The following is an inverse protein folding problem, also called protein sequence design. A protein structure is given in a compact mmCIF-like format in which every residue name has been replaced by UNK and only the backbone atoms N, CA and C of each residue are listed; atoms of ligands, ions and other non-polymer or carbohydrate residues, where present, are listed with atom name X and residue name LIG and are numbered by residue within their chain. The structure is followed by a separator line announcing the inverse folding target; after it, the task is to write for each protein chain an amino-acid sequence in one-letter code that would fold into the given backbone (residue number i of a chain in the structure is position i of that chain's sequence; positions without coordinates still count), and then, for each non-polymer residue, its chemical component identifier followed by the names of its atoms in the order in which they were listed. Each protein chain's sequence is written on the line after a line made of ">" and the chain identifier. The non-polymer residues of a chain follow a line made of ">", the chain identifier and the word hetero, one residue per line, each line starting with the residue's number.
data_IF_585961813177
#
_entry.id   IF_585961813177
#
_cell.length_a   1.000
_cell.length_b   1.000
_cell.length_c   1.000
_cell.angle_alpha   90.00
_cell.angle_beta   90.00
_cell.angle_gamma   90.00
#
_symmetry.space_group_name_H-M   'P 1'
#
loop_
_entity.id
_entity.type
_entity.pdbx_description
1 polymer ?
#
# COMPACT_ATOMS: atom_id res chain seq x y z
N UNK A 1 -55.95 8.36 25.85
CA UNK A 1 -55.38 7.75 26.77
C UNK A 1 -53.70 7.44 25.96
N UNK A 2 -52.75 7.40 26.33
CA UNK A 2 -51.47 7.55 25.19
C UNK A 2 -51.29 5.93 25.62
N UNK A 3 -50.66 5.25 24.22
CA UNK A 3 -49.89 4.37 24.39
C UNK A 3 -49.54 3.78 24.99
N UNK A 4 -49.37 2.82 25.72
CA UNK A 4 -48.40 2.34 26.71
C UNK A 4 -47.14 2.16 26.16
N UNK A 5 -45.89 2.69 26.96
CA UNK A 5 -44.75 2.50 26.49
C UNK A 5 -44.01 1.05 26.74
N UNK A 6 -43.51 0.84 25.27
CA UNK A 6 -43.12 -0.48 25.32
C UNK A 6 -41.47 -0.85 25.37
N UNK A 7 -41.24 -1.85 26.34
CA UNK A 7 -39.54 -2.19 26.43
C UNK A 7 -39.38 -3.28 25.64
N UNK A 8 -38.46 -3.53 24.86
CA UNK A 8 -37.56 -4.62 24.06
C UNK A 8 -36.50 -4.45 24.28
N UNK A 9 -35.74 -6.00 24.72
CA UNK A 9 -34.47 -6.24 24.47
C UNK A 9 -33.85 -6.11 22.94
N UNK A 10 -32.90 -5.43 22.54
CA UNK A 10 -32.16 -5.77 21.23
C UNK A 10 -31.21 -6.14 21.99
N UNK A 11 -29.95 -7.12 20.90
CA UNK A 11 -29.02 -7.19 20.90
C UNK A 11 -27.81 -7.33 20.16
N UNK A 12 -27.39 -6.11 19.91
CA UNK A 12 -26.62 -5.45 18.72
C UNK A 12 -25.63 -6.72 18.74
N UNK A 13 -24.84 -7.56 17.74
CA UNK A 13 -23.76 -8.31 17.38
C UNK A 13 -23.20 -7.63 15.99
N UNK A 14 -21.98 -7.08 16.45
CA UNK A 14 -21.29 -6.84 15.13
C UNK A 14 -20.53 -8.39 14.36
N UNK A 15 -20.71 -8.38 13.69
CA UNK A 15 -20.41 -9.80 12.43
C UNK A 15 -19.32 -9.31 11.46
N UNK A 16 -19.35 -8.25 11.27
CA UNK A 16 -18.17 -7.56 10.13
C UNK A 16 -18.25 -6.09 10.08
N UNK A 17 -17.25 -5.55 9.76
CA UNK A 17 -17.11 -4.11 9.36
C UNK A 17 -18.98 -3.51 8.89
N UNK A 18 -19.26 -3.79 7.98
CA UNK A 18 -20.47 -3.78 6.97
C UNK A 18 -21.60 -4.12 7.45
N UNK A 19 -21.45 -5.56 8.40
CA UNK A 19 -22.47 -5.96 8.95
C UNK A 19 -22.88 -6.12 10.54
N UNK A 20 -24.10 -5.77 10.98
CA UNK A 20 -24.64 -5.59 12.29
C UNK A 20 -25.75 -6.61 12.39
N UNK A 21 -25.88 -7.86 13.11
CA UNK A 21 -26.88 -8.28 13.54
C UNK A 21 -27.37 -7.93 14.95
N UNK A 22 -29.22 -7.89 14.78
CA UNK A 22 -29.76 -7.39 15.78
C UNK A 22 -30.65 -8.35 16.48
N UNK A 23 -30.19 -9.23 17.42
CA UNK A 23 -30.91 -10.47 17.98
C UNK A 23 -31.92 -10.16 19.02
N UNK A 24 -33.05 -10.10 18.24
CA UNK A 24 -34.67 -9.88 19.61
C UNK A 24 -35.30 -11.54 19.10
N UNK A 25 -36.11 -11.10 20.15
CA UNK A 25 -37.18 -12.68 20.57
C UNK A 25 -38.29 -12.30 19.13
N UNK A 26 -38.72 -13.18 18.63
CA UNK A 26 -39.66 -13.56 17.76
C UNK A 26 -41.15 -13.52 18.83
N UNK A 27 -42.18 -12.94 18.22
CA UNK A 27 -43.68 -12.68 18.79
C UNK A 27 -43.45 -11.03 19.65
N UNK A 28 -44.61 -10.44 19.63
CA UNK A 28 -44.72 -8.99 19.80
C UNK A 28 -44.31 -8.58 21.60
N UNK A 29 -43.52 -9.31 22.53
CA UNK A 29 -43.30 -9.67 23.54
C UNK A 29 -42.97 -8.07 23.88
N UNK A 30 -43.13 -7.44 24.70
CA UNK A 30 -43.47 -5.95 25.56
C UNK A 30 -43.84 -6.10 26.71
N UNK A 31 -42.54 -5.15 27.26
CA UNK A 31 -42.27 -5.07 28.66
C UNK A 31 -42.95 -3.64 28.85
N UNK A 32 -43.45 -3.71 30.02
CA UNK A 32 -43.84 -2.06 30.43
C UNK A 32 -42.72 -1.51 31.38
N UNK A 33 -41.57 -2.22 31.54
CA UNK A 33 -40.45 -2.03 32.07
C UNK A 33 -39.24 -2.14 31.45
N UNK A 34 -38.01 -1.49 31.65
CA UNK A 34 -36.47 -1.29 30.98
C UNK A 34 -36.26 -2.71 31.45
N UNK A 35 -36.39 -2.75 33.04
CA UNK A 35 -35.91 -4.07 34.14
C UNK A 35 -36.00 -5.25 33.24
N UNK A 36 -36.88 -5.52 33.16
CA UNK A 36 -38.08 -6.25 32.23
C UNK A 36 -37.30 -7.01 31.52
N UNK A 37 -37.81 -5.93 29.91
CA UNK A 37 -36.89 -6.05 29.29
C UNK A 37 -35.90 -6.67 29.25
N UNK A 38 -34.51 -6.32 29.97
CA UNK A 38 -33.10 -6.45 29.88
C UNK A 38 -32.96 -7.49 30.44
N UNK A 39 -33.88 -8.34 31.32
CA UNK A 39 -33.14 -9.77 31.72
C UNK A 39 -34.04 -10.48 30.67
N UNK A 40 -34.46 -10.22 29.30
CA UNK A 40 -34.82 -11.15 28.13
C UNK A 40 -33.93 -10.80 26.59
N UNK A 41 -32.74 -10.02 27.07
CA UNK A 41 -31.86 -10.33 26.34
C UNK A 41 -31.06 -11.02 26.18
N UNK A 42 -30.60 -11.85 24.97
CA UNK A 42 -30.24 -12.74 24.18
C UNK A 42 -28.55 -12.80 24.69
N UNK A 43 -27.63 -13.63 25.58
CA UNK A 43 -26.60 -14.10 25.51
C UNK A 43 -25.71 -13.84 23.97
N UNK A 44 -25.14 -12.90 23.89
CA UNK A 44 -24.63 -12.69 22.47
C UNK A 44 -23.49 -13.90 21.96
N UNK A 45 -23.21 -14.84 23.16
CA UNK A 45 -22.32 -15.92 22.97
C UNK A 45 -23.15 -17.28 22.45
N UNK A 46 -24.50 -17.54 22.72
CA UNK A 46 -25.24 -17.88 21.66
C UNK A 46 -26.52 -17.56 20.95
N UNK A 47 -26.11 -16.52 20.44
CA UNK A 47 -27.25 -15.99 19.56
C UNK A 47 -26.55 -16.68 17.96
N UNK A 48 -27.82 -17.22 17.52
CA UNK A 48 -27.81 -18.02 16.03
C UNK A 48 -28.34 -17.01 14.91
N UNK A 49 -27.57 -16.90 13.65
CA UNK A 49 -28.01 -15.99 12.53
C UNK A 49 -29.55 -16.07 12.43
N UNK A 50 -30.41 -17.29 13.09
CA UNK A 50 -32.03 -16.94 12.94
C UNK A 50 -32.52 -15.87 13.45
N UNK A 51 -31.69 -15.73 15.08
CA UNK A 51 -32.26 -14.85 16.16
C UNK A 51 -32.14 -13.33 15.76
N UNK A 52 -33.14 -12.76 14.82
CA UNK A 52 -33.52 -11.55 14.54
C UNK A 52 -32.99 -11.14 13.21
N UNK A 53 -32.75 -9.64 12.82
CA UNK A 53 -32.30 -9.13 11.63
C UNK A 53 -30.59 -8.84 11.37
N UNK A 54 -30.56 -9.07 10.11
CA UNK A 54 -29.20 -8.47 9.48
C UNK A 54 -29.08 -7.19 9.29
N UNK A 55 -28.83 -5.99 9.40
CA UNK A 55 -28.16 -4.96 9.21
C UNK A 55 -27.03 -4.45 8.28
N UNK A 56 -27.03 -3.70 7.25
CA UNK A 56 -26.08 -3.72 5.82
C UNK A 56 -25.88 -2.56 5.98
N UNK A 57 -24.95 -2.17 6.13
CA UNK A 57 -24.07 -0.74 6.19
C UNK A 57 -24.11 -0.32 4.74
N UNK A 58 -24.85 0.93 4.31
CA UNK A 58 -25.27 1.61 3.22
C UNK A 58 -24.37 2.78 2.76
N UNK A 59 -23.27 2.91 3.39
CA UNK A 59 -22.27 3.93 2.73
C UNK A 59 -21.28 3.61 3.79
N UNK A 60 -20.40 4.19 3.76
CA UNK A 60 -18.73 4.02 3.72
C UNK A 60 -18.31 2.60 3.72
N UNK A 61 -18.82 1.86 2.90
CA UNK A 61 -18.88 0.19 3.29
C UNK A 61 -17.47 0.22 2.65
N UNK A 62 -16.39 -0.43 3.26
CA UNK A 62 -15.20 -1.17 3.11
C UNK A 62 -15.57 -2.68 2.96
N UNK A 63 -14.57 -3.58 1.74
CA UNK A 63 -14.41 -4.29 0.90
C UNK A 63 -13.72 -5.53 1.68
N UNK A 64 -14.68 -6.02 2.51
CA UNK A 64 -14.12 -7.17 3.41
C UNK A 64 -13.66 -8.63 2.32
N UNK A 65 -13.14 -9.26 2.78
CA UNK A 65 -12.23 -10.80 2.32
C UNK A 65 -13.97 -11.74 2.11
N UNK A 66 -13.28 -12.08 1.29
CA UNK A 66 -14.49 -13.45 1.28
C UNK A 66 -13.72 -14.76 2.30
N UNK A 67 -12.81 -14.50 3.50
CA UNK A 67 -12.00 -15.35 3.85
C UNK A 67 -13.37 -16.26 4.51
N UNK A 68 -13.47 -17.82 4.39
CA UNK A 68 -12.31 -18.40 4.23
C UNK A 68 -12.62 -19.22 2.89
N UNK A 69 -12.90 -18.69 2.19
CA UNK A 69 -13.54 -19.06 0.22
C UNK A 69 -11.98 -18.38 -0.38
N UNK A 70 -10.88 -18.24 0.28
CA UNK A 70 -9.46 -17.89 -1.06
C UNK A 70 -9.21 -19.22 -1.65
N UNK A 71 -8.86 -19.37 -2.57
CA UNK A 71 -7.89 -19.82 -3.46
C UNK A 71 -8.60 -21.02 -4.18
N UNK A 72 -7.48 -22.02 -4.86
CA UNK A 72 -8.59 -22.91 -6.19
C UNK A 72 -9.41 -23.88 -5.61
N UNK A 73 -10.50 -23.93 -6.25
CA UNK A 73 -11.24 -25.21 -5.89
C UNK A 73 -11.61 -25.54 -7.55
N UNK A 74 -11.63 -26.96 -7.32
CA UNK A 74 -12.55 -28.26 -8.32
C UNK A 74 -14.08 -28.42 -7.66
N UNK A 75 -14.83 -27.64 -8.71
CA UNK A 75 -16.22 -27.48 -8.11
C UNK A 75 -17.04 -28.97 -8.64
N UNK A 76 -17.63 -29.59 -7.92
CA UNK A 76 -18.46 -30.46 -8.12
C UNK A 76 -19.91 -30.03 -7.55
N UNK A 77 -20.70 -30.08 -8.58
CA UNK A 77 -22.50 -29.88 -8.07
C UNK A 77 -23.08 -30.70 -8.82
N UNK A 78 -24.88 -30.86 -7.44
CA UNK A 78 -25.47 -31.77 -8.23
C UNK A 78 -26.51 -30.62 -8.10
N UNK A 79 -27.28 -30.96 -9.12
CA UNK A 79 -28.87 -29.83 -8.99
C UNK A 79 -29.95 -31.17 -9.26
N UNK A 80 -31.12 -30.96 -8.25
CA UNK A 80 -32.15 -31.69 -8.70
C UNK A 80 -33.46 -31.10 -9.09
N UNK A 81 -33.28 -30.85 -10.57
CA UNK A 81 -34.63 -31.14 -11.19
C UNK A 81 -35.01 -29.39 -11.21
N UNK A 82 -33.80 -28.97 -12.34
CA UNK A 82 -34.36 -27.76 -12.71
C UNK A 82 -33.89 -26.86 -14.13
N UNK A 83 -34.24 -26.59 -15.39
CA UNK A 83 -34.30 -25.19 -16.20
C UNK A 83 -33.93 -24.13 -15.40
N UNK A 84 -32.14 -23.83 -15.80
CA UNK A 84 -32.03 -22.08 -14.95
C UNK A 84 -32.92 -21.11 -15.28
N UNK A 85 -33.74 -20.77 -14.18
CA UNK A 85 -34.68 -19.25 -13.98
C UNK A 85 -33.85 -18.79 -12.66
N UNK A 86 -32.92 -17.64 -12.97
CA UNK A 86 -32.35 -17.30 -11.58
C UNK A 86 -33.52 -15.85 -11.16
N UNK A 87 -34.67 -16.49 -10.06
CA UNK A 87 -35.43 -15.49 -9.45
C UNK A 87 -34.35 -15.08 -8.05
N UNK A 88 -34.41 -13.64 -7.93
CA UNK A 88 -33.67 -13.23 -6.52
C UNK A 88 -34.87 -13.78 -5.28
N UNK A 89 -34.03 -14.06 -4.94
CA UNK A 89 -34.81 -14.17 -3.07
C UNK A 89 -34.13 -15.08 -2.30
N UNK A 90 -33.28 -16.02 -2.77
CA UNK A 90 -32.64 -17.13 -1.96
C UNK A 90 -31.82 -17.23 -0.76
N UNK A 91 -32.38 -18.07 0.28
CA UNK A 91 -31.04 -18.18 1.37
C UNK A 91 -30.14 -19.12 1.10
N UNK A 92 -29.04 -18.68 1.47
CA UNK A 92 -27.98 -19.78 1.16
C UNK A 92 -27.20 -20.07 2.63
N UNK A 93 -26.65 -20.78 2.26
CA UNK A 93 -25.42 -21.56 3.57
C UNK A 93 -24.11 -22.51 3.41
N UNK A 94 -23.22 -21.63 3.84
CA UNK A 94 -21.90 -21.89 3.00
C UNK A 94 -21.64 -22.78 4.55
N UNK A 95 -21.62 -23.90 4.57
CA UNK A 95 -20.67 -24.36 5.67
C UNK A 95 -19.31 -24.92 5.46
N UNK A 96 -18.56 -24.07 6.28
CA UNK A 96 -17.02 -24.42 6.39
C UNK A 96 -16.97 -25.52 7.60
N UNK A 97 -16.86 -26.94 7.16
CA UNK A 97 -15.74 -27.76 7.70
C UNK A 97 -14.32 -27.75 7.68
N UNK A 98 -13.80 -28.18 8.78
CA UNK A 98 -12.11 -28.39 9.02
C UNK A 98 -12.05 -29.32 7.46
N UNK A 99 -12.36 -29.68 7.04
CA UNK A 99 -11.98 -30.80 5.60
C UNK A 99 -11.70 -30.24 4.55
N UNK A 100 -10.97 -30.78 3.28
CA UNK A 100 -10.32 -29.88 2.46
C UNK A 100 -11.62 -29.53 1.68
N UNK A 101 -12.64 -30.00 2.01
CA UNK A 101 -14.25 -29.75 0.90
C UNK A 101 -14.79 -28.48 1.71
N UNK A 102 -15.06 -27.65 0.79
CA UNK A 102 -16.32 -25.98 1.07
C UNK A 102 -17.35 -26.76 0.71
N UNK A 103 -18.46 -26.76 0.85
CA UNK A 103 -19.94 -27.01 0.61
C UNK A 103 -21.03 -26.04 0.77
N UNK A 104 -21.40 -25.44 -0.22
CA UNK A 104 -22.65 -24.91 -0.51
C UNK A 104 -24.24 -25.41 -0.80
N UNK A 105 -24.73 -24.78 -0.40
CA UNK A 105 -26.21 -25.38 0.04
C UNK A 105 -27.35 -24.26 -0.58
N UNK A 106 -28.25 -24.45 -1.19
CA UNK A 106 -29.67 -23.41 -1.64
C UNK A 106 -30.72 -24.89 -0.83
N UNK A 107 -31.56 -23.60 -0.36
CA UNK A 107 -32.89 -23.54 -0.29
C UNK A 107 -34.08 -23.49 -1.64
N UNK A 108 -34.56 -24.15 -1.70
CA UNK A 108 -35.32 -23.88 -2.74
C UNK A 108 -36.67 -22.71 -2.36
N UNK A 109 -36.88 -22.41 -1.27
CA UNK A 109 -38.12 -21.51 -0.44
C UNK A 109 -37.37 -20.26 0.47
N UNK A 110 -36.20 -20.05 0.08
CA UNK A 110 -35.49 -18.88 1.04
C UNK A 110 -35.16 -19.15 2.64
N UNK A 111 -35.80 -20.51 2.82
CA UNK A 111 -35.61 -20.82 4.15
C UNK A 111 -35.05 -22.28 4.76
N UNK A 112 -33.43 -21.64 5.58
CA UNK A 112 -32.31 -22.27 6.29
C UNK A 112 -33.22 -23.23 7.11
N UNK A 113 -34.30 -23.45 7.89
CA UNK A 113 -34.96 -23.87 8.70
C UNK A 113 -34.67 -25.32 8.55
N UNK A 114 -34.54 -25.86 7.18
CA UNK A 114 -34.61 -27.64 7.09
C UNK A 114 -33.61 -27.88 6.28
N UNK A 115 -32.22 -26.81 5.99
CA UNK A 115 -31.23 -26.66 4.98
C UNK A 115 -30.43 -28.13 5.45
N UNK A 116 -29.90 -28.96 4.93
CA UNK A 116 -29.11 -30.07 4.74
C UNK A 116 -28.47 -30.53 3.88
N UNK A 117 -27.54 -31.40 3.78
CA UNK A 117 -27.02 -32.19 2.80
C UNK A 117 -27.78 -32.83 1.72
N UNK A 118 -29.28 -33.50 2.47
CA UNK A 118 -29.91 -34.31 1.88
C UNK A 118 -31.33 -33.58 1.19
N UNK A 119 -31.69 -32.57 2.08
CA UNK A 119 -33.17 -31.56 1.62
C UNK A 119 -32.52 -30.32 0.69
N UNK A 120 -30.82 -30.12 0.58
CA UNK A 120 -30.69 -29.26 -0.59
C UNK A 120 -31.31 -29.14 -1.70
N UNK A 121 -31.30 -28.20 -2.36
CA UNK A 121 -32.46 -28.28 -3.74
C UNK A 121 -31.17 -28.28 -4.72
N UNK A 122 -30.00 -27.39 -4.28
CA UNK A 122 -28.87 -27.04 -5.17
C UNK A 122 -27.70 -27.65 -4.65
N UNK A 123 -26.66 -28.17 -4.62
CA UNK A 123 -25.13 -28.54 -3.70
C UNK A 123 -24.17 -28.05 -4.63
N UNK A 124 -23.30 -27.84 -4.21
CA UNK A 124 -21.88 -27.25 -4.47
C UNK A 124 -20.63 -27.83 -3.73
N UNK A 125 -19.47 -28.58 -3.96
CA UNK A 125 -18.66 -28.85 -3.36
C UNK A 125 -17.52 -28.27 -4.04
N UNK A 126 -16.81 -27.43 -3.34
CA UNK A 126 -15.65 -27.09 -3.54
C UNK A 126 -14.55 -27.60 -2.87
N UNK A 127 -13.47 -28.52 -3.71
CA UNK A 127 -12.65 -28.94 -3.26
C UNK A 127 -10.99 -28.37 -3.40
N UNK A 128 -10.77 -28.18 -2.36
CA UNK A 128 -9.24 -27.28 -2.48
C UNK A 128 -8.48 -28.21 -3.40
N UNK A 129 -8.06 -26.95 -4.43
CA UNK A 129 -7.44 -27.42 -5.39
C UNK A 129 -5.96 -27.61 -4.70
N UNK A 130 -5.01 -28.63 -5.37
CA UNK A 130 -3.85 -29.02 -5.43
C UNK A 130 -3.05 -28.23 -5.88
N UNK A 131 -2.11 -27.55 -5.73
CA UNK A 131 -1.15 -26.66 -6.10
C UNK A 131 0.24 -27.59 -6.83
N UNK A 132 -0.73 -26.99 -8.14
CA UNK A 132 -0.15 -27.48 -9.28
C UNK A 132 0.96 -27.34 -9.82
N UNK A 133 2.46 -27.84 -8.82
CA UNK A 133 3.85 -28.26 -9.17
C UNK A 133 4.80 -28.37 -8.05
N UNK A 134 5.76 -29.05 -7.92
CA UNK A 134 6.49 -29.27 -6.99
C UNK A 134 7.42 -28.58 -7.60
N UNK A 135 7.94 -27.24 -7.35
CA UNK A 135 8.88 -26.69 -7.98
C UNK A 135 10.45 -26.96 -7.07
N UNK A 136 11.31 -27.33 -7.40
CA UNK A 136 12.48 -27.99 -7.25
C UNK A 136 13.13 -26.97 -5.94
N UNK A 137 13.60 -27.31 -5.23
CA UNK A 137 13.67 -26.62 -3.65
C UNK A 137 14.24 -25.36 -4.03
N UNK A 138 13.87 -24.16 -4.47
CA UNK A 138 14.13 -22.71 -4.30
C UNK A 138 13.56 -22.35 -3.50
N UNK A 139 13.92 -20.69 -2.78
CA UNK A 139 13.56 -20.15 -1.72
C UNK A 139 13.73 -18.37 -2.65
N UNK A 140 12.69 -17.59 -2.38
CA UNK A 140 13.03 -16.20 -2.18
C UNK A 140 14.64 -15.93 -1.18
N UNK A 141 15.53 -15.26 -1.58
CA UNK A 141 16.02 -14.60 -0.59
C UNK A 141 15.71 -13.92 0.47
N UNK A 142 15.85 -14.33 1.60
CA UNK A 142 15.55 -13.59 3.04
C UNK A 142 15.74 -12.08 3.12
N UNK A 143 16.28 -11.67 2.26
CA UNK A 143 16.34 -9.75 2.80
C UNK A 143 14.56 -9.67 1.58
N UNK A 144 14.47 -10.19 0.54
CA UNK A 144 13.37 -10.03 -0.03
C UNK A 144 11.38 -10.37 0.93
N UNK A 145 11.96 -11.50 1.99
CA UNK A 145 10.77 -11.83 2.62
C UNK A 145 10.27 -11.18 3.62
N UNK A 146 8.85 -10.59 3.52
CA UNK A 146 7.93 -10.10 4.37
C UNK A 146 6.46 -9.63 3.92
N UNK A 147 6.24 -8.57 4.37
CA UNK A 147 4.98 -7.94 3.53
C UNK A 147 5.34 -6.63 3.28
N UNK A 148 4.59 -6.37 2.27
CA UNK A 148 4.51 -5.13 1.76
C UNK A 148 3.57 -4.56 1.48
N UNK A 149 2.83 -2.66 1.04
CA UNK A 149 1.79 -2.42 0.73
C UNK A 149 1.16 -3.42 -0.59
N UNK A 150 1.79 -3.74 -1.41
CA UNK A 150 0.94 -4.33 -2.92
C UNK A 150 1.21 -5.41 -3.59
N UNK A 151 2.46 -5.88 -2.14
CA UNK A 151 3.42 -7.31 -2.48
C UNK A 151 3.26 -8.00 -0.92
N UNK A 152 3.40 -9.78 -1.07
CA UNK A 152 3.99 -10.43 0.42
C UNK A 152 4.95 -11.09 -0.75
N UNK A 153 6.17 -11.46 0.52
CA UNK A 153 7.06 -12.52 0.00
C UNK A 153 7.36 -13.66 1.08
N UNK A 154 7.24 -14.91 0.66
CA UNK A 154 7.46 -16.30 1.39
C UNK A 154 8.73 -16.71 1.02
N UNK A 155 9.26 -17.66 2.10
CA UNK A 155 10.01 -18.33 0.92
C UNK A 155 9.50 -19.24 -0.17
N UNK A 156 8.64 -19.79 -0.69
CA UNK A 156 8.56 -20.64 -1.61
C UNK A 156 7.51 -19.55 -2.90
N UNK A 157 6.72 -18.38 -2.33
CA UNK A 157 5.63 -17.74 -3.11
C UNK A 157 5.97 -16.23 -3.28
N UNK A 158 5.92 -15.77 -4.03
CA UNK A 158 5.42 -13.91 -3.89
C UNK A 158 4.31 -14.01 -4.79
N UNK A 159 3.10 -13.21 -3.88
CA UNK A 159 2.13 -12.45 -4.18
C UNK A 159 2.25 -11.06 -4.67
N UNK A 160 1.93 -10.64 -5.60
CA UNK A 160 1.86 -8.89 -6.09
C UNK A 160 0.52 -9.01 -7.03
N UNK A 161 0.37 -7.83 -7.08
CA UNK A 161 -0.84 -7.03 -8.11
C UNK A 161 -0.15 -6.30 -9.03
N UNK A 162 -0.44 -6.54 -10.12
CA UNK A 162 0.52 -5.71 -11.50
C UNK A 162 -0.13 -4.24 -11.41
N UNK A 163 0.45 -3.28 -11.81
CA UNK A 163 -0.61 -2.08 -11.53
C UNK A 163 -1.10 -1.64 -13.31
N UNK A 164 -2.13 -2.33 -13.54
CA UNK A 164 -2.82 -2.21 -14.98
C UNK A 164 -4.47 -2.32 -14.42
N UNK A 165 -4.76 -1.73 -15.55
CA UNK A 165 -6.63 -1.62 -15.44
C UNK A 165 -6.87 -3.20 -15.92
N UNK A 166 -7.83 -4.04 -14.79
CA UNK A 166 -8.10 -4.95 -15.24
C UNK A 166 -7.28 -5.90 -14.28
N UNK A 167 -6.02 -5.71 -13.39
CA UNK A 167 -5.19 -6.40 -12.69
C UNK A 167 -5.71 -7.56 -12.47
N UNK A 168 -4.99 -8.49 -12.34
CA UNK A 168 -5.80 -10.01 -11.39
C UNK A 168 -4.34 -9.88 -10.37
N UNK A 169 -4.43 -10.10 -9.26
CA UNK A 169 -3.59 -10.82 -8.35
C UNK A 169 -3.06 -11.91 -8.62
N UNK A 170 -1.30 -12.06 -8.93
CA UNK A 170 -0.68 -13.18 -9.31
C UNK A 170 -0.33 -13.83 -8.40
N UNK A 171 0.59 -15.09 -8.12
CA UNK A 171 0.81 -15.97 -7.12
C UNK A 171 2.66 -16.27 -7.96
N UNK A 172 3.40 -16.05 -7.84
CA UNK A 172 4.48 -16.23 -8.36
C UNK A 172 5.71 -17.21 -7.33
N UNK A 173 6.04 -18.66 -8.15
CA UNK A 173 6.48 -19.44 -7.47
C UNK A 173 8.34 -20.08 -7.97
N UNK A 174 9.19 -20.12 -6.92
CA UNK A 174 10.57 -19.53 -7.10
C UNK A 174 10.67 -20.92 -8.06
N UNK A 175 11.89 -20.67 -8.93
CA UNK A 175 11.86 -21.72 -9.64
C UNK A 175 13.61 -21.50 -10.21
N UNK A 176 14.39 -20.93 -9.90
CA UNK A 176 15.79 -20.69 -9.46
C UNK A 176 16.13 -19.23 -9.53
N UNK A 177 16.95 -19.16 -8.46
CA UNK A 177 17.48 -18.00 -7.93
C UNK A 177 19.01 -17.68 -8.14
N UNK A 178 19.08 -16.51 -8.63
CA UNK A 178 20.50 -15.82 -9.23
C UNK A 178 20.77 -14.81 -8.22
N UNK A 179 22.11 -14.05 -8.82
CA UNK A 179 22.32 -12.50 -7.41
C UNK A 179 21.37 -11.61 -7.37
N UNK A 180 21.08 -10.98 -8.44
CA UNK A 180 20.13 -9.61 -8.66
C UNK A 180 18.51 -10.36 -8.84
N UNK A 181 18.38 -11.64 -9.49
CA UNK A 181 17.28 -11.97 -10.28
C UNK A 181 16.65 -13.33 -9.53
N UNK A 182 15.23 -13.58 -9.83
CA UNK A 182 14.84 -14.82 -9.40
C UNK A 182 13.54 -15.07 -10.96
N UNK A 183 14.17 -16.01 -11.32
CA UNK A 183 13.49 -17.13 -12.26
C UNK A 183 11.62 -17.95 -11.54
N UNK A 184 10.95 -17.23 -11.96
CA UNK A 184 9.63 -17.67 -11.54
C UNK A 184 8.69 -18.45 -12.37
N UNK A 185 7.94 -19.04 -12.02
CA UNK A 185 6.50 -19.40 -12.73
C UNK A 185 5.32 -18.61 -12.09
N UNK A 186 4.53 -18.01 -12.83
CA UNK A 186 3.78 -17.27 -12.10
C UNK A 186 2.12 -17.62 -12.92
N UNK A 187 1.18 -17.64 -12.05
CA UNK A 187 -0.35 -18.24 -12.35
C UNK A 187 -1.19 -16.94 -11.53
N UNK A 188 -2.37 -16.36 -12.11
CA UNK A 188 -3.31 -15.58 -11.16
C UNK A 188 -3.86 -16.50 -10.25
N UNK A 189 -3.87 -15.53 -9.16
CA UNK A 189 -4.83 -16.03 -7.78
C UNK A 189 -5.81 -17.35 -8.18
N UNK A 190 -6.21 -17.19 -9.06
CA UNK A 190 -7.59 -17.93 -9.76
C UNK A 190 -6.57 -19.50 -10.88
N UNK A 191 -5.46 -19.27 -10.53
CA UNK A 191 -4.88 -20.64 -11.51
C UNK A 191 -4.58 -20.68 -12.83
N UNK A 192 -4.99 -19.29 -13.41
CA UNK A 192 -4.68 -19.23 -14.64
C UNK A 192 -2.85 -19.04 -14.91
N UNK A 193 -2.29 -20.07 -15.66
CA UNK A 193 -1.05 -19.86 -15.74
C UNK A 193 -0.74 -18.52 -16.46
N UNK A 194 0.38 -18.20 -16.34
CA UNK A 194 0.98 -17.14 -16.77
C UNK A 194 2.40 -17.06 -17.93
N UNK A 195 2.68 -18.11 -17.16
CA UNK A 195 4.17 -18.75 -17.64
C UNK A 195 5.36 -18.78 -16.74
N UNK A 196 6.72 -19.41 -17.34
CA UNK A 196 7.76 -18.68 -16.74
C UNK A 196 8.41 -17.32 -17.51
N UNK A 197 9.12 -16.88 -16.04
CA UNK A 197 9.44 -15.05 -16.37
C UNK A 197 10.36 -15.69 -15.50
N UNK A 198 11.88 -14.24 -15.04
CA UNK A 198 12.27 -13.64 -14.51
C UNK A 198 11.72 -11.78 -13.87
N UNK A 199 12.04 -12.14 -12.36
CA UNK A 199 12.07 -11.04 -11.06
C UNK A 199 13.16 -10.34 -11.24
N UNK A 200 13.79 -9.05 -11.43
CA UNK A 200 14.99 -8.80 -10.89
C UNK A 200 13.99 -8.00 -10.27
N UNK A 201 14.75 -7.76 -8.66
CA UNK A 201 14.78 -7.14 -7.32
C UNK A 201 16.24 -6.07 -7.86
N UNK A 202 15.96 -5.05 -7.07
CA UNK A 202 16.91 -3.92 -6.23
C UNK A 202 16.28 -3.15 -4.69
N UNK A 203 17.15 -3.82 -3.60
CA UNK A 203 17.05 -2.81 -2.44
C UNK A 203 17.33 -1.63 -2.86
N UNK A 204 15.98 -0.70 -2.55
CA UNK A 204 16.67 0.86 -2.77
C UNK A 204 16.65 1.59 -1.54
N UNK A 205 16.22 0.92 -0.15
CA UNK A 205 16.19 1.61 1.05
C UNK A 205 15.76 0.49 1.90
N UNK A 206 15.88 0.20 3.48
CA UNK A 206 14.88 -0.81 4.11
C UNK A 206 13.85 -0.70 4.17
N UNK A 207 13.28 0.36 3.42
CA UNK A 207 12.00 0.05 3.69
C UNK A 207 11.45 0.02 2.21
N UNK A 208 11.93 -0.16 1.47
CA UNK A 208 10.99 0.19 -0.05
C UNK A 208 12.24 -0.98 -0.80
N UNK A 209 11.43 -1.73 -1.87
CA UNK A 209 12.23 -2.71 -2.85
C UNK A 209 11.16 -2.39 -4.13
N UNK A 210 12.30 -2.28 -5.30
CA UNK A 210 12.00 -2.43 -6.62
C UNK A 210 11.77 -3.48 -6.95
N UNK A 211 10.95 -4.07 -8.37
CA UNK A 211 11.24 -4.80 -8.91
C UNK A 211 10.62 -4.86 -10.74
N UNK A 212 11.65 -5.37 -11.85
CA UNK A 212 10.83 -5.73 -12.83
C UNK A 212 10.66 -7.13 -13.29
N UNK A 213 9.78 -7.25 -14.26
CA UNK A 213 9.18 -8.24 -15.01
C UNK A 213 9.32 -8.56 -16.05
N UNK A 214 10.12 -9.79 -16.49
CA UNK A 214 10.61 -10.15 -17.88
C UNK A 214 8.80 -10.62 -18.30
N UNK A 215 8.42 -10.48 -19.89
CA UNK A 215 7.69 -11.28 -20.45
C UNK A 215 7.74 -12.74 -20.28
N UNK A 216 6.11 -13.03 -19.86
CA UNK A 216 6.27 -14.59 -19.63
C UNK A 216 6.28 -15.50 -20.97
N UNK A 217 7.01 -16.76 -20.47
CA UNK A 217 6.74 -18.25 -21.33
C UNK A 217 6.29 -18.91 -21.04
N UNK A 218 5.59 -19.94 -21.87
CA UNK A 218 5.32 -21.70 -21.95
C UNK A 218 6.31 -22.30 -21.13
N UNK A 219 7.53 -22.02 -21.73
CA UNK A 219 8.73 -22.78 -21.74
C UNK A 219 9.63 -22.07 -20.22
N UNK A 220 10.39 -23.01 -19.19
CA UNK A 220 11.37 -22.76 -18.44
C UNK A 220 12.44 -22.82 -19.31
N UNK A 221 13.24 -21.82 -19.92
CA UNK A 221 14.43 -21.39 -19.90
C UNK A 221 15.22 -20.40 -19.11
N UNK A 222 16.18 -20.68 -18.70
CA UNK A 222 16.76 -20.61 -17.80
C UNK A 222 17.56 -19.13 -18.62
N UNK A 223 17.71 -18.85 -19.99
CA UNK A 223 17.99 -17.87 -21.00
C UNK A 223 17.12 -16.10 -20.28
N UNK A 224 15.97 -16.35 -19.87
CA UNK A 224 15.24 -15.67 -19.04
C UNK A 224 15.70 -14.55 -18.19
N UNK A 225 16.34 -15.23 -17.67
CA UNK A 225 17.02 -14.58 -16.63
C UNK A 225 18.27 -13.88 -16.71
N UNK A 226 19.51 -14.34 -18.27
CA UNK A 226 20.43 -13.96 -18.37
C UNK A 226 20.46 -12.94 -19.37
N UNK A 227 19.61 -12.34 -20.10
CA UNK A 227 19.60 -11.46 -21.23
C UNK A 227 19.00 -10.34 -20.31
N UNK A 228 20.22 -9.01 -20.67
CA UNK A 228 20.53 -7.73 -19.73
C UNK A 228 20.16 -6.83 -20.68
N UNK A 229 19.97 -7.08 -22.04
CA UNK A 229 18.51 -6.23 -22.66
C UNK A 229 17.10 -5.49 -22.78
N UNK A 230 16.66 -7.12 -22.47
CA UNK A 230 15.72 -6.90 -21.98
C UNK A 230 14.65 -6.13 -21.17
N UNK A 231 15.40 -5.42 -20.08
CA UNK A 231 14.99 -4.38 -18.89
C UNK A 231 14.65 -3.11 -19.61
N UNK A 232 15.28 -2.48 -20.53
CA UNK A 232 15.89 -1.28 -20.64
C UNK A 232 14.20 -0.41 -20.68
N UNK A 233 13.35 -0.70 -21.51
CA UNK A 233 11.78 -0.80 -21.45
C UNK A 233 11.10 -1.46 -20.50
N UNK A 234 11.32 -2.16 -19.71
CA UNK A 234 10.36 -2.51 -18.58
C UNK A 234 10.23 -1.56 -17.56
N UNK A 235 8.71 -1.19 -16.74
CA UNK A 235 8.94 0.10 -16.02
C UNK A 235 9.50 -1.10 -14.14
N UNK A 236 9.30 -0.11 -13.88
CA UNK A 236 9.88 -0.62 -12.15
C UNK A 236 8.21 -0.71 -11.35
N UNK A 237 8.42 -2.13 -10.60
CA UNK A 237 7.14 -1.81 -9.66
C UNK A 237 7.54 -1.65 -8.32
N UNK A 238 7.58 -0.18 -7.28
CA UNK A 238 7.66 -0.21 -6.19
C UNK A 238 6.87 -0.62 -5.21
N UNK A 239 7.59 -1.31 -4.06
CA UNK A 239 6.55 -1.02 -3.07
C UNK A 239 7.16 -0.93 -1.55
N UNK A 240 6.62 -0.91 -0.26
CA UNK A 240 7.05 -0.33 1.00
C UNK A 240 6.66 -1.65 2.07
N UNK A 241 7.42 -1.80 2.69
CA UNK A 241 7.18 -2.65 4.02
C UNK A 241 5.95 -1.64 4.62
N UNK A 242 5.55 -2.95 4.90
CA UNK A 242 3.80 -2.39 5.86
C UNK A 242 4.47 -1.58 7.07
N UNK A 243 3.68 -0.93 7.49
CA UNK A 243 4.28 0.04 8.83
C UNK A 243 5.54 -0.02 9.44
N UNK A 244 6.03 0.67 7.72
CA UNK A 244 7.86 1.37 8.23
C UNK A 244 8.08 2.47 8.88
N UNK A 245 9.14 2.84 9.37
CA UNK A 245 9.08 4.03 9.83
C UNK A 245 9.49 5.14 9.30
N UNK A 246 9.41 6.52 9.02
CA UNK A 246 9.57 7.11 9.04
C UNK A 246 11.05 7.49 7.58
N UNK A 247 11.28 8.14 6.59
CA UNK A 247 13.03 7.85 6.15
C UNK A 247 13.74 8.86 5.58
N UNK A 248 14.54 9.82 5.72
CA UNK A 248 14.81 11.13 5.39
C UNK A 248 14.55 11.29 3.67
N UNK A 249 14.18 12.38 3.77
CA UNK A 249 14.29 12.88 1.99
C UNK A 249 14.98 12.99 1.49
N UNK A 250 16.20 12.93 2.01
CA UNK A 250 17.20 12.71 0.55
C UNK A 250 17.75 14.14 0.18
N UNK A 251 16.95 15.41 0.92
CA UNK A 251 17.22 16.75 0.14
C UNK A 251 16.66 17.65 1.82
N UNK A 252 17.48 18.53 1.75
CA UNK A 252 16.81 20.03 2.82
C UNK A 252 16.94 20.76 2.31
N UNK A 253 16.04 21.80 2.90
CA UNK A 253 16.16 23.38 2.82
C UNK A 253 14.81 23.92 1.69
N UNK A 254 14.19 25.15 1.66
CA UNK A 254 13.56 25.77 1.25
C UNK A 254 13.45 26.39 -0.35
N UNK A 255 12.84 25.15 -1.56
CA UNK A 255 12.59 25.79 -2.72
C UNK A 255 11.42 26.28 -2.84
N UNK A 256 11.71 28.03 -3.93
CA UNK A 256 10.85 28.58 -4.29
C UNK A 256 10.61 28.64 -5.81
N UNK A 257 9.28 29.04 -6.29
CA UNK A 257 9.43 29.22 -8.06
C UNK A 257 9.56 30.39 -7.93
N UNK A 258 10.62 30.82 -9.35
CA UNK A 258 10.83 32.23 -10.05
C UNK A 258 9.41 33.13 -10.03
N UNK A 259 9.77 33.92 -9.54
CA UNK A 259 8.20 35.35 -9.72
C UNK A 259 8.56 35.48 -11.20
N UNK A 260 7.81 35.08 -12.46
CA UNK A 260 7.81 35.82 -13.59
C UNK A 260 6.80 36.87 -13.76
N UNK A 261 6.64 37.93 -14.57
CA UNK A 261 5.60 38.37 -14.73
C UNK A 261 4.47 38.23 -14.95
N UNK A 262 4.38 36.95 -15.22
CA UNK A 262 2.74 36.37 -16.26
C UNK A 262 2.60 35.35 -15.10
N UNK A 263 3.07 35.00 -14.53
CA UNK A 263 2.78 33.79 -13.31
C UNK A 263 1.47 34.04 -11.99
N UNK A 264 0.95 33.84 -11.80
CA UNK A 264 -0.37 33.48 -10.62
C UNK A 264 -0.18 32.93 -9.78
N UNK A 265 0.14 31.96 -9.93
CA UNK A 265 0.48 30.76 -8.51
C UNK A 265 1.97 30.45 -8.90
N UNK A 266 2.64 30.48 -7.28
CA UNK A 266 3.79 30.17 -7.20
C UNK A 266 4.00 29.32 -6.14
N UNK A 267 4.98 28.31 -5.79
CA UNK A 267 5.02 26.97 -5.28
C UNK A 267 6.45 26.99 -4.11
N UNK A 268 6.25 26.40 -3.07
CA UNK A 268 6.85 26.49 -1.91
C UNK A 268 7.79 24.97 -1.64
N UNK A 269 8.60 24.67 -2.07
CA UNK A 269 8.98 22.87 -1.76
C UNK A 269 9.85 23.11 -0.32
N UNK A 270 9.43 22.74 0.56
CA UNK A 270 10.05 22.65 1.76
C UNK A 270 10.71 21.37 2.78
N UNK A 271 12.19 21.30 2.36
CA UNK A 271 12.18 20.09 3.33
C UNK A 271 13.03 20.80 4.38
N UNK A 272 12.56 19.82 5.61
CA UNK A 272 12.74 20.22 6.85
C UNK A 272 13.58 19.65 7.35
N UNK A 273 15.16 20.31 7.54
CA UNK A 273 16.32 20.34 7.86
C UNK A 273 16.05 19.93 10.09
N UNK A 274 14.87 20.30 10.49
CA UNK A 274 14.96 19.67 12.19
C UNK A 274 14.32 17.93 12.00
N UNK A 275 13.12 17.96 11.07
CA UNK A 275 12.28 16.08 10.88
C UNK A 275 12.49 16.43 9.17
N UNK A 276 13.52 15.62 9.09
CA UNK A 276 14.40 14.89 7.83
C UNK A 276 13.61 14.01 7.13
N UNK A 277 12.80 13.64 7.62
CA UNK A 277 11.52 12.45 7.06
C UNK A 277 10.07 13.30 6.44
N UNK A 278 10.33 14.83 6.55
CA UNK A 278 9.20 15.48 6.40
C UNK A 278 9.43 16.68 5.30
N UNK A 279 8.41 16.62 4.04
CA UNK A 279 8.64 17.19 3.07
C UNK A 279 6.73 18.17 2.84
N UNK A 280 7.32 19.15 2.59
CA UNK A 280 6.17 19.86 2.55
C UNK A 280 5.69 20.69 1.58
N UNK A 281 4.36 21.06 0.04
CA UNK A 281 4.65 21.57 -0.73
C UNK A 281 3.30 23.30 -0.71
N UNK A 282 3.86 24.26 -0.58
CA UNK A 282 2.77 24.90 -0.26
C UNK A 282 2.42 25.62 -1.46
N UNK A 283 1.06 25.93 -2.12
CA UNK A 283 0.76 26.88 -3.45
C UNK A 283 0.25 27.98 -2.90
N UNK A 284 0.76 29.38 -3.64
CA UNK A 284 0.05 30.66 -3.23
C UNK A 284 0.18 31.28 -4.23
N UNK A 285 -0.74 32.45 -4.43
CA UNK A 285 -0.78 33.50 -5.02
C UNK A 285 0.43 34.37 -4.92
N UNK A 286 1.22 34.46 -6.25
CA UNK A 286 2.33 35.34 -6.44
C UNK A 286 2.98 36.83 -5.94
N UNK A 287 1.78 37.25 -6.45
CA UNK A 287 1.33 38.23 -5.87
C UNK A 287 1.08 38.89 -4.35
N UNK A 288 0.46 38.72 -3.95
CA UNK A 288 -0.21 38.70 -2.39
C UNK A 288 0.82 37.87 -1.40
N UNK A 289 0.85 36.85 -1.70
CA UNK A 289 1.57 35.44 -1.09
C UNK A 289 0.45 34.93 -0.28
N UNK A 290 -0.76 35.12 -0.37
CA UNK A 290 -1.69 34.06 -0.04
C UNK A 290 -1.75 32.76 -0.33
N UNK A 291 -1.33 31.64 0.15
CA UNK A 291 -1.63 30.94 0.57
C UNK A 291 -3.13 30.15 0.50
N UNK A 292 -3.32 29.40 -1.17
CA UNK A 292 -4.40 28.60 -1.12
C UNK A 292 -4.99 26.79 -0.75
N UNK A 293 -3.16 26.56 -1.43
CA UNK A 293 -3.21 24.87 -0.90
C UNK A 293 -1.72 24.20 -0.01
N UNK A 294 -1.86 23.74 0.58
CA UNK A 294 -0.45 22.98 1.65
C UNK A 294 -0.80 21.44 1.62
N UNK A 295 0.33 20.69 1.19
CA UNK A 295 0.23 19.72 1.52
C UNK A 295 1.76 19.36 2.30
N UNK A 296 1.34 18.19 3.04
CA UNK A 296 2.27 17.57 4.26
C UNK A 296 2.53 15.89 3.57
N UNK A 297 3.66 16.04 3.36
CA UNK A 297 4.19 14.49 2.95
C UNK A 297 5.40 14.10 4.19
N UNK A 298 5.22 12.50 4.51
CA UNK A 298 6.07 11.83 4.95
C UNK A 298 6.98 11.35 4.02
N UNK A 299 8.28 11.32 3.91
CA UNK A 299 9.08 10.00 3.06
C UNK A 299 9.24 8.74 4.08
N UNK A 300 9.10 7.86 3.24
CA UNK A 300 9.13 6.63 3.59
C UNK A 300 10.49 5.70 2.79
N UNK A 301 11.26 6.57 1.68
CA UNK A 301 12.02 6.02 1.06
C UNK A 301 12.93 7.46 0.44
N UNK A 302 14.46 6.95 0.14
CA UNK A 302 14.79 8.08 -1.02
C UNK A 302 15.62 7.12 -1.66
N UNK A 303 16.61 7.77 -2.84
CA UNK A 303 17.65 6.56 -3.06
C UNK A 303 17.61 7.78 -4.60
N UNK A 304 19.12 7.45 -5.14
CA UNK A 304 19.43 7.95 -6.38
C UNK A 304 19.74 6.86 -7.25
N UNK A 305 19.07 7.57 -8.38
CA UNK A 305 19.12 7.30 -9.92
C UNK A 305 20.01 7.90 -10.75
N UNK A 306 21.33 7.54 -11.39
CA UNK A 306 21.76 8.42 -12.31
C UNK A 306 22.18 9.78 -11.24
N UNK A 307 21.22 10.53 -11.82
CA UNK A 307 21.58 12.22 -11.93
C UNK A 307 20.12 12.36 -11.24
N UNK A 308 19.17 11.86 -10.51
CA UNK A 308 17.88 11.39 -10.36
C UNK A 308 17.86 11.45 -8.70
N UNK A 309 16.99 12.33 -8.16
CA UNK A 309 16.84 11.28 -6.64
C UNK A 309 15.19 11.56 -6.60
N UNK A 310 14.93 10.34 -6.26
CA UNK A 310 13.76 9.55 -5.93
C UNK A 310 13.20 9.73 -4.49
N UNK A 311 11.87 9.74 -4.37
CA UNK A 311 11.63 10.20 -2.60
C UNK A 311 10.18 9.88 -2.86
N UNK A 312 10.08 8.98 -1.78
CA UNK A 312 8.77 8.14 -1.92
C UNK A 312 8.45 8.29 -0.71
N UNK A 313 6.83 8.39 -0.96
CA UNK A 313 5.99 9.64 0.28
C UNK A 313 4.76 8.73 0.61
N UNK A 314 4.46 8.83 1.59
CA UNK A 314 3.05 9.04 2.29
C UNK A 314 2.05 10.30 2.41
N UNK A 315 0.77 10.36 2.50
CA UNK A 315 0.47 11.31 3.18
C UNK A 315 -0.85 10.83 3.92
N UNK A 316 -0.65 11.42 4.88
CA UNK A 316 -1.64 10.68 6.19
C UNK A 316 -3.50 10.94 5.79
N UNK A 317 -3.27 9.74 5.67
CA UNK A 317 -4.56 9.38 5.24
C UNK A 317 -4.87 9.14 3.45
N UNK A 318 -4.12 9.01 2.46
CA UNK A 318 -4.10 9.46 1.22
C UNK A 318 -2.70 8.40 0.65
N UNK A 319 -3.03 8.03 -1.13
CA UNK A 319 -2.13 7.57 -1.86
C UNK A 319 -0.67 7.64 -1.67
N UNK A 320 -0.05 6.67 -1.84
CA UNK A 320 1.16 6.88 -1.87
C UNK A 320 1.75 7.76 -2.80
N UNK A 321 2.84 9.05 -3.27
CA UNK A 321 3.19 9.45 -3.80
C UNK A 321 5.03 9.25 -4.35
N UNK A 322 5.22 9.02 -5.37
CA UNK A 322 6.39 9.18 -5.55
C UNK A 322 6.91 10.51 -6.08
N UNK A 323 8.07 11.19 -5.47
CA UNK A 323 8.42 12.57 -6.66
C UNK A 323 10.01 12.09 -7.21
N UNK A 324 10.08 12.31 -8.82
CA UNK A 324 11.46 12.00 -9.03
C UNK A 324 11.90 14.12 -9.03
N UNK A 325 13.57 14.09 -8.85
CA UNK A 325 13.63 15.12 -8.96
C UNK A 325 15.02 15.42 -9.33
N UNK A 326 15.71 16.76 -10.11
CA UNK A 326 16.58 17.03 -10.74
C UNK A 326 17.20 17.97 -10.69
N UNK A 327 18.75 18.25 -10.14
CA UNK A 327 19.25 19.14 -10.19
C UNK A 327 20.17 19.56 -11.21
N UNK A 328 19.83 20.56 -11.44
CA UNK A 328 20.65 21.01 -12.28
C UNK A 328 20.83 23.17 -12.67
N UNK A 329 22.36 23.56 -12.45
CA UNK A 329 22.13 24.38 -12.73
C UNK A 329 21.92 25.56 -11.54
N UNK A 330 21.56 24.97 -10.09
CA UNK A 330 21.38 25.47 -9.18
C UNK A 330 19.68 25.60 -9.05
N UNK A 331 19.24 24.82 -9.64
CA UNK A 331 17.66 25.15 -10.19
C UNK A 331 17.24 23.49 -9.41
N UNK A 332 16.28 23.22 -8.44
CA UNK A 332 15.30 21.79 -8.40
C UNK A 332 14.10 21.40 -9.36
N UNK A 333 14.25 20.63 -10.16
CA UNK A 333 13.13 19.72 -10.90
C UNK A 333 12.55 19.04 -9.88
N UNK A 334 11.14 19.25 -9.56
CA UNK A 334 10.67 18.07 -9.17
C UNK A 334 9.08 17.99 -10.03
N UNK A 335 8.55 16.51 -10.22
CA UNK A 335 7.58 15.92 -10.35
C UNK A 335 7.42 14.95 -9.61
N UNK A 336 6.11 14.89 -9.59
CA UNK A 336 4.97 14.04 -9.14
C UNK A 336 4.65 12.85 -9.91
N UNK A 337 4.97 11.72 -9.59
CA UNK A 337 4.59 10.32 -10.27
C UNK A 337 4.11 9.17 -10.26
N UNK A 338 3.16 9.41 -9.25
CA UNK A 338 2.09 8.11 -8.42
C UNK A 338 2.84 7.17 -7.56
N UNK A 339 2.42 6.28 -7.68
CA UNK A 339 2.75 5.31 -6.72
C UNK A 339 3.90 4.15 -7.15
N UNK A 340 4.66 4.29 -8.41
CA UNK A 340 5.47 3.68 -9.14
C UNK A 340 7.12 4.17 -9.55
N UNK A 341 7.02 5.31 -8.93
CA UNK A 341 8.16 6.33 -9.38
C UNK A 341 8.98 5.90 -11.05
N UNK A 342 8.05 6.52 -11.79
CA UNK A 342 8.13 7.10 -13.22
C UNK A 342 9.89 7.39 -13.54
N UNK A 343 11.04 7.09 -13.77
CA UNK A 343 11.80 7.65 -13.87
C UNK A 343 12.00 8.64 -15.06
N UNK A 344 11.16 8.11 -16.21
CA UNK A 344 11.23 8.79 -17.77
C UNK A 344 10.86 10.06 -17.60
N UNK A 345 10.80 11.47 -16.88
CA UNK A 345 10.11 12.49 -16.55
C UNK A 345 10.53 13.50 -17.89
N UNK A 346 9.94 14.12 -18.39
CA UNK A 346 10.73 15.29 -19.66
C UNK A 346 10.05 16.54 -19.00
N UNK A 347 10.94 16.80 -18.29
CA UNK A 347 10.69 18.12 -17.47
C UNK A 347 10.52 19.45 -17.97
N UNK A 348 11.34 19.06 -19.50
CA UNK A 348 10.42 20.54 -20.61
C UNK A 348 9.23 20.47 -20.60
N UNK A 349 9.04 19.44 -20.82
CA UNK A 349 7.26 18.96 -21.22
C UNK A 349 6.17 19.00 -20.60
N UNK A 350 6.20 18.96 -19.07
CA UNK A 350 5.57 18.52 -18.01
C UNK A 350 5.68 19.90 -17.40
N UNK A 351 5.61 21.06 -18.60
CA UNK A 351 5.87 22.11 -16.94
C UNK A 351 4.69 22.77 -16.35
N UNK A 352 3.12 22.45 -16.31
CA UNK A 352 2.52 22.45 -15.97
C UNK A 352 2.59 21.21 -14.42
N UNK A 353 2.90 20.41 -14.22
CA UNK A 353 3.33 19.87 -13.10
C UNK A 353 4.54 19.63 -12.28
N UNK A 354 5.36 20.37 -12.77
CA UNK A 354 6.44 20.31 -12.54
C UNK A 354 6.92 21.73 -11.66
N UNK A 355 7.21 22.07 -10.20
CA UNK A 355 7.53 22.49 -9.55
C UNK A 355 9.53 23.40 -10.01
N UNK A 356 9.62 24.21 -10.50
CA UNK A 356 10.95 24.60 -10.58
C UNK A 356 10.97 25.68 -9.81
N UNK A 357 12.25 25.13 -8.60
CA UNK A 357 12.38 25.90 -7.72
C UNK A 357 13.80 26.14 -7.42
N UNK A 358 13.64 27.80 -6.61
CA UNK A 358 15.21 27.72 -6.44
C UNK A 358 15.69 27.94 -4.79
N UNK A 359 16.92 27.46 -4.66
CA UNK A 359 16.96 27.17 -2.90
C UNK A 359 17.36 28.92 -2.59
N UNK A 360 16.48 29.44 -1.73
CA UNK A 360 16.37 30.46 -1.21
C UNK A 360 17.71 30.83 -0.12
N UNK A 361 18.71 31.45 -0.68
CA UNK A 361 19.71 31.42 -0.10
C UNK A 361 19.53 32.89 0.73
N UNK A 362 19.13 33.24 2.12
CA UNK A 362 18.76 33.88 2.86
C UNK A 362 19.76 34.95 2.52
N UNK A 363 20.24 35.97 1.95
CA UNK A 363 21.54 36.87 2.29
C UNK A 363 21.05 37.84 3.40
N UNK A 364 21.45 37.66 4.01
CA UNK A 364 21.76 38.85 5.08
C UNK A 364 22.45 39.84 5.06
N UNK A 365 21.59 40.59 4.82
CA UNK A 365 22.14 42.04 4.30
C UNK A 365 22.30 42.59 5.39
N UNK A 366 23.93 42.81 6.02
CA UNK A 366 24.46 43.52 6.35
C UNK A 366 24.89 44.80 5.69
N UNK A 367 23.97 45.99 5.45
CA UNK A 367 24.11 47.46 5.50
C UNK A 367 24.22 48.27 6.82
N UNK A 368 25.85 48.90 6.80
CA UNK A 368 25.58 50.15 7.47
C UNK A 368 26.13 49.97 8.76
N UNK A 369 27.18 49.54 9.26
CA UNK A 369 27.92 50.46 10.48
C UNK A 369 29.30 51.06 9.84
N UNK A 370 29.31 52.50 9.90
CA UNK A 370 30.21 53.12 9.47
C UNK A 370 31.55 53.37 10.34
N UNK A 371 32.26 53.49 9.30
CA UNK A 371 33.79 53.13 9.28
C UNK A 371 33.69 55.08 10.18
N UNK A 372 34.10 54.48 11.42
CA UNK A 372 35.26 55.70 11.98
C UNK A 372 36.36 55.23 12.63
N UNK A 373 37.15 56.04 11.82
CA UNK A 373 38.63 56.09 12.32
C UNK A 373 38.91 56.94 13.78
N UNK A 374 39.38 56.68 14.56
CA UNK A 374 40.25 56.97 15.83
C UNK A 374 41.38 55.80 16.13
N UNK A 375 42.60 55.89 15.34
CA UNK A 375 43.24 56.65 15.72
C UNK A 375 44.41 55.81 16.95
N UNK A 376 45.07 55.18 16.52
CA UNK A 376 46.18 54.74 17.26
C UNK A 376 46.45 54.29 18.82
N UNK A 377 47.48 52.80 19.05
CA UNK A 377 48.39 52.86 19.35
C UNK A 377 48.81 51.54 20.35
N UNK A 378 50.12 51.22 19.67
CA UNK A 378 50.71 49.94 20.01
C UNK A 378 51.12 49.41 21.07
N UNK A 379 51.49 47.99 21.16
CA UNK A 379 52.44 47.19 21.62
C UNK A 379 52.11 45.96 21.82
N UNK A 380 53.28 45.08 20.83
CA UNK A 380 54.55 44.35 21.00
C UNK A 380 54.41 42.69 21.88
N UNK A 381 53.92 42.08 21.85
CA UNK A 381 55.40 41.24 22.05
C UNK A 381 54.84 39.45 21.66
N UNK A 382 55.58 38.97 20.27
CA UNK A 382 56.55 37.91 20.64
C UNK A 382 56.24 36.05 21.01
N UNK A 383 56.24 35.03 20.32
CA UNK A 383 57.37 33.56 20.12
C UNK A 383 56.74 33.02 20.61
N UNK A 384 56.02 31.28 19.67
CA UNK A 384 56.67 30.42 19.11
C UNK A 384 57.46 29.59 20.12
N UNK A 385 56.73 28.22 19.00
CA UNK A 385 57.29 27.66 19.77
C UNK A 385 56.93 26.12 19.80
N UNK A 386 56.27 25.56 18.25
CA UNK A 386 57.27 24.13 17.78
C UNK A 386 56.91 22.98 18.82
N UNK A 387 56.43 21.64 18.13
CA UNK A 387 57.03 20.68 18.54
C UNK A 387 56.07 19.53 18.49
N UNK A 388 56.18 18.75 17.15
CA UNK A 388 55.84 17.49 16.54
C UNK A 388 54.65 16.41 17.01
N UNK A 389 54.18 16.45 15.50
CA UNK A 389 54.87 14.77 14.71
C UNK A 389 54.56 13.54 15.42
N UNK A 390 53.59 12.58 15.15
CA UNK A 390 53.77 11.64 14.42
C UNK A 390 52.54 10.81 13.97
N UNK A 391 52.46 10.70 12.55
CA UNK A 391 51.67 9.73 11.93
C UNK A 391 52.32 8.23 12.33
N UNK A 392 50.80 7.27 11.84
CA UNK A 392 50.73 6.38 11.27
C UNK A 392 49.87 5.60 11.18
N UNK A 393 49.49 5.20 9.96
CA UNK A 393 48.32 5.05 8.94
C UNK A 393 47.87 3.21 9.23
N UNK A 394 46.60 2.67 8.63
CA UNK A 394 46.35 1.80 8.02
C UNK A 394 46.33 0.45 9.52
N UNK A 395 45.22 -0.60 8.88
CA UNK A 395 44.65 -1.17 7.89
C UNK A 395 43.53 -1.46 9.08
N UNK A 396 42.27 -2.20 7.87
CA UNK A 396 41.57 -3.01 7.79
C UNK A 396 40.53 -4.24 8.65
N UNK A 397 39.84 -5.11 7.90
CA UNK A 397 38.52 -5.93 8.50
C UNK A 397 37.83 -6.44 10.00
N UNK A 398 37.36 -6.95 10.01
CA UNK A 398 36.17 -7.68 10.73
C UNK A 398 34.91 -7.43 10.75
#
# INVERSE_FOLDING_TARGET
>A
MGRPICFRCLTPILLSQNVLQLAHQYEENCYETEKEARMTCFDSTLVTISDGALLFRTSDEQAASCSPMDGRFDVSYRMNDAALSCESGEGTTIVIEETNVRKLYFANDSSCSSLSMKTAFDSYYFHSGTIAKPFAPCSFPIWMQGEFDSMKVSSNELQYLQHHVGAVPLISHCVKTFEDRVMVFSETKCGEPLGYHCLLFNARSQNLIEFKTSVPTDKSNTSICTNSTQWDNIPWFSSVVLNTSPYPCGIVGTFSTPKTLDQDYCYDLIFNCNEPSKMDILAYHCNDGIIFDSKSYTCLASWKHDDRLLIYTNRENEEQECFVTHFQDGKLFVAATGDQCERNIDFAKNQENVSKAYNEIKKTNNKTSRIARVGSESNNHNNVSEGNDNTRTLSSFG
#
